data_IF_092302550093
#
_entry.id   IF_092302550093
#
_cell.length_a   1.000
_cell.length_b   1.000
_cell.length_c   1.000
_cell.angle_alpha   90.00
_cell.angle_beta   90.00
_cell.angle_gamma   90.00
#
_symmetry.space_group_name_H-M   'P 1'
#
loop_
_entity.id
_entity.type
_entity.pdbx_description
1 polymer ?
#
# COMPACT_ATOMS: atom_id res chain seq x y z
N UNK A 1 16.98 -28.78 17.41
CA UNK A 1 17.72 -27.60 16.52
C UNK A 1 17.57 -26.25 16.63
N UNK A 2 18.63 -25.18 16.55
CA UNK A 2 18.14 -23.81 16.87
C UNK A 2 17.56 -23.62 15.86
N UNK A 3 16.44 -22.82 16.14
CA UNK A 3 15.45 -22.00 15.03
C UNK A 3 16.54 -20.60 14.78
N UNK A 4 16.45 -20.24 13.83
CA UNK A 4 17.44 -19.03 12.94
C UNK A 4 15.77 -18.44 12.64
N UNK A 5 16.28 -16.78 12.61
CA UNK A 5 15.35 -16.36 11.95
C UNK A 5 15.30 -16.05 10.42
N UNK A 6 14.15 -15.64 9.73
CA UNK A 6 14.20 -15.93 8.46
C UNK A 6 15.40 -14.79 7.67
N UNK A 7 16.05 -14.99 6.22
CA UNK A 7 16.82 -14.46 5.53
C UNK A 7 16.22 -13.47 5.07
N UNK A 8 16.57 -12.46 4.63
CA UNK A 8 16.06 -11.16 3.48
C UNK A 8 15.65 -12.38 2.39
N UNK A 9 16.80 -12.64 1.51
CA UNK A 9 16.60 -13.36 0.15
C UNK A 9 15.33 -14.30 0.82
N UNK A 10 14.79 -14.74 2.15
CA UNK A 10 14.14 -15.91 1.83
C UNK A 10 12.18 -15.51 1.94
N UNK A 11 12.18 -14.17 3.06
CA UNK A 11 11.31 -13.28 2.81
C UNK A 11 11.33 -12.77 1.56
N UNK A 12 11.82 -12.33 0.80
CA UNK A 12 11.55 -11.89 -0.84
C UNK A 12 11.20 -12.86 -1.62
N UNK A 13 12.09 -14.10 -1.61
CA UNK A 13 11.25 -15.26 -2.69
C UNK A 13 9.75 -15.93 -2.05
N UNK A 14 9.41 -15.26 -0.53
CA UNK A 14 8.42 -16.32 -0.45
C UNK A 14 7.16 -15.04 -0.85
N UNK A 15 7.40 -13.89 -0.57
CA UNK A 15 6.55 -13.41 -0.92
C UNK A 15 6.19 -13.07 -2.73
N UNK A 16 7.62 -12.87 -3.11
CA UNK A 16 6.91 -13.18 -4.78
C UNK A 16 6.10 -14.31 -5.66
N UNK A 17 7.00 -15.50 -4.63
CA UNK A 17 5.98 -16.85 -4.67
C UNK A 17 4.38 -16.26 -4.42
N UNK A 18 4.35 -15.90 -3.30
CA UNK A 18 2.39 -15.68 -2.63
C UNK A 18 2.10 -14.25 -4.04
N UNK A 19 2.89 -13.41 -4.00
CA UNK A 19 2.51 -12.53 -5.16
C UNK A 19 1.99 -12.93 -7.01
N UNK A 20 2.99 -14.18 -7.18
CA UNK A 20 2.46 -14.88 -8.09
C UNK A 20 1.26 -15.56 -8.11
N UNK A 21 1.19 -16.40 -7.20
CA UNK A 21 0.17 -17.08 -7.35
C UNK A 21 -1.21 -16.59 -7.05
N UNK A 22 -1.26 -15.12 -5.96
CA UNK A 22 -2.42 -13.91 -6.10
C UNK A 22 -2.40 -13.59 -7.18
N UNK A 23 -1.81 -13.40 -8.27
CA UNK A 23 -1.96 -12.24 -9.23
C UNK A 23 -2.58 -13.70 -10.28
N UNK A 24 -2.07 -14.88 -10.51
CA UNK A 24 -3.12 -15.95 -10.92
C UNK A 24 -4.26 -15.94 -10.52
N UNK A 25 -4.42 -16.01 -9.65
CA UNK A 25 -5.97 -16.18 -8.72
C UNK A 25 -6.97 -14.75 -9.68
N UNK A 26 -6.30 -13.88 -8.93
CA UNK A 26 -6.91 -12.45 -9.39
C UNK A 26 -7.15 -12.63 -10.84
N UNK A 27 -6.12 -13.47 -11.69
CA UNK A 27 -6.76 -13.38 -13.19
C UNK A 27 -7.91 -14.60 -13.59
N UNK A 28 -7.72 -15.47 -12.69
CA UNK A 28 -8.31 -16.25 -13.42
C UNK A 28 -9.98 -15.98 -12.57
N UNK A 29 -10.35 -15.51 -11.47
CA UNK A 29 -11.33 -15.11 -11.27
C UNK A 29 -12.20 -14.03 -12.17
N UNK A 30 -11.09 -12.95 -12.38
CA UNK A 30 -11.67 -12.05 -13.25
C UNK A 30 -11.91 -12.46 -14.93
N UNK A 31 -11.28 -13.20 -15.46
CA UNK A 31 -11.79 -14.29 -16.76
C UNK A 31 -13.00 -14.54 -16.60
N UNK A 32 -13.17 -15.68 -15.52
CA UNK A 32 -14.26 -16.40 -14.95
C UNK A 32 -15.21 -15.54 -15.19
N UNK A 33 -15.45 -14.41 -14.10
CA UNK A 33 -16.47 -13.13 -14.25
C UNK A 33 -16.51 -11.90 -15.64
N UNK A 34 -15.58 -12.19 -16.47
CA UNK A 34 -15.95 -11.57 -17.57
C UNK A 34 -16.55 -12.23 -18.62
N UNK A 35 -16.48 -13.68 -18.35
CA UNK A 35 -17.02 -14.61 -19.03
C UNK A 35 -18.62 -14.51 -18.82
N UNK A 36 -19.00 -14.60 -17.31
CA UNK A 36 -20.08 -15.23 -16.80
C UNK A 36 -21.25 -13.49 -16.94
N UNK A 37 -20.85 -12.60 -16.51
CA UNK A 37 -21.64 -11.54 -15.75
C UNK A 37 -20.93 -10.03 -17.42
N UNK A 38 -20.08 -11.01 -17.94
CA UNK A 38 -19.98 -9.76 -19.25
C UNK A 38 -19.08 -8.55 -18.68
N UNK A 39 -18.45 -7.92 -20.18
CA UNK A 39 -17.32 -6.98 -19.66
C UNK A 39 -17.74 -5.88 -18.91
N UNK A 40 -19.15 -4.93 -19.26
CA UNK A 40 -19.69 -4.21 -18.44
C UNK A 40 -19.42 -3.88 -17.15
N UNK A 41 -20.27 -5.58 -16.37
CA UNK A 41 -20.16 -5.60 -14.98
C UNK A 41 -18.72 -5.76 -14.49
N UNK A 42 -18.06 -6.56 -15.47
CA UNK A 42 -16.46 -6.51 -14.90
C UNK A 42 -16.11 -5.77 -14.71
N UNK A 43 -16.02 -4.45 -15.39
CA UNK A 43 -14.92 -2.88 -15.49
C UNK A 43 -15.37 -2.77 -13.65
N UNK A 44 -17.09 -2.67 -13.49
CA UNK A 44 -17.33 -2.10 -12.38
C UNK A 44 -17.12 -3.07 -10.88
N UNK A 45 -16.77 -4.46 -10.86
CA UNK A 45 -16.80 -5.27 -10.07
C UNK A 45 -14.99 -5.63 -10.31
N UNK A 46 -14.43 -5.01 -11.12
CA UNK A 46 -12.85 -5.44 -10.98
C UNK A 46 -12.21 -5.80 -9.84
N UNK A 47 -12.14 -4.34 -9.31
CA UNK A 47 -11.49 -4.05 -7.60
C UNK A 47 -11.93 -5.19 -6.80
N UNK A 48 -13.14 -5.54 -6.30
CA UNK A 48 -13.67 -6.18 -5.86
C UNK A 48 -13.48 -7.43 -5.92
N UNK A 49 -13.53 -7.72 -6.75
CA UNK A 49 -13.10 -9.27 -7.40
C UNK A 49 -11.70 -9.30 -7.26
N UNK A 50 -10.84 -8.59 -7.26
CA UNK A 50 -9.34 -8.60 -6.77
C UNK A 50 -9.30 -8.33 -4.88
N UNK A 51 -9.79 -7.67 -4.72
CA UNK A 51 -10.00 -7.85 -3.08
C UNK A 51 -9.95 -9.22 -2.77
N UNK A 52 -11.69 -9.93 -3.03
CA UNK A 52 -11.92 -11.34 -2.56
C UNK A 52 -11.15 -11.76 -2.88
N UNK A 53 -10.40 -12.21 -4.25
CA UNK A 53 -9.50 -13.29 -4.60
C UNK A 53 -8.44 -13.20 -3.54
N UNK A 54 -7.86 -12.00 -2.86
CA UNK A 54 -6.63 -11.78 -1.78
C UNK A 54 -7.22 -12.17 -0.47
N UNK A 55 -8.55 -11.75 -0.45
CA UNK A 55 -8.86 -12.33 0.98
C UNK A 55 -9.21 -14.17 1.22
N UNK A 56 -9.96 -14.64 0.21
CA UNK A 56 -9.83 -16.01 -0.32
C UNK A 56 -8.75 -16.62 0.20
N UNK A 57 -7.14 -16.32 -0.74
CA UNK A 57 -6.00 -16.92 -0.69
C UNK A 57 -5.80 -16.76 0.64
N UNK A 58 -5.38 -15.43 1.10
CA UNK A 58 -5.05 -15.60 2.74
C UNK A 58 -5.94 -15.83 3.97
N UNK A 59 -7.48 -16.13 3.71
CA UNK A 59 -8.42 -16.48 4.46
C UNK A 59 -8.14 -18.31 4.47
N UNK A 60 -7.85 -18.78 3.60
CA UNK A 60 -7.50 -20.39 3.35
C UNK A 60 -6.36 -20.95 3.94
N UNK A 61 -5.18 -20.02 3.68
CA UNK A 61 -3.56 -20.14 4.21
C UNK A 61 -3.51 -19.51 5.70
N UNK A 62 -3.48 -18.18 5.75
CA UNK A 62 -2.98 -17.66 7.29
C UNK A 62 -4.15 -17.78 8.29
N UNK A 63 -4.91 -17.03 7.52
CA UNK A 63 -6.46 -17.20 8.86
C UNK A 63 -6.72 -18.26 9.16
N UNK A 64 -7.09 -19.76 8.80
CA UNK A 64 -6.99 -21.11 8.92
C UNK A 64 -5.53 -21.50 9.13
N UNK A 65 -4.22 -21.09 9.52
CA UNK A 65 -3.68 -21.60 10.15
C UNK A 65 -2.40 -22.23 9.58
N UNK A 66 -2.90 -22.49 8.14
CA UNK A 66 -1.70 -23.35 7.40
C UNK A 66 -0.70 -22.15 7.04
N UNK A 67 0.36 -22.95 6.38
CA UNK A 67 1.21 -21.94 5.58
C UNK A 67 0.99 -21.19 3.98
N UNK A 68 1.40 -20.20 3.76
CA UNK A 68 1.14 -19.87 2.45
C UNK A 68 2.13 -20.24 1.72
N UNK A 69 1.63 -20.46 -0.17
CA UNK A 69 2.70 -20.99 -0.84
C UNK A 69 4.30 -20.50 -1.14
N UNK A 70 4.55 -19.73 -0.48
CA UNK A 70 5.61 -18.69 -0.53
C UNK A 70 6.36 -19.52 0.48
N UNK A 71 5.65 -19.14 1.93
CA UNK A 71 5.98 -20.15 3.09
C UNK A 71 6.78 -21.12 2.99
N UNK A 72 5.78 -22.44 2.42
CA UNK A 72 6.49 -23.48 2.08
C UNK A 72 7.23 -23.36 1.10
N UNK A 73 7.55 -22.75 -0.05
CA UNK A 73 8.82 -22.90 -1.12
C UNK A 73 9.94 -22.60 -0.26
N UNK A 74 10.25 -21.38 0.42
CA UNK A 74 11.05 -20.64 1.35
C UNK A 74 11.23 -22.19 2.42
N UNK A 75 10.19 -22.89 3.00
CA UNK A 75 10.27 -23.49 4.38
C UNK A 75 10.79 -22.72 5.52
N UNK A 76 10.04 -21.41 5.62
CA UNK A 76 9.67 -20.48 6.75
C UNK A 76 8.18 -20.49 7.55
N UNK A 77 8.51 -20.16 8.82
CA UNK A 77 7.46 -20.46 9.17
C UNK A 77 6.83 -18.87 10.19
N UNK A 78 5.49 -18.32 10.40
CA UNK A 78 5.21 -17.29 10.77
C UNK A 78 4.95 -17.74 12.31
N UNK A 79 5.87 -16.72 12.98
CA UNK A 79 6.08 -16.86 14.58
C UNK A 79 5.48 -15.49 15.08
N UNK A 80 4.77 -15.57 16.35
CA UNK A 80 4.22 -14.70 17.74
C UNK A 80 5.62 -13.58 18.09
N UNK A 81 5.49 -12.71 18.33
CA UNK A 81 6.78 -12.03 18.98
C UNK A 81 7.61 -12.73 19.89
N UNK A 82 7.13 -13.55 20.94
CA UNK A 82 7.70 -14.20 21.20
C UNK A 82 8.37 -15.47 21.25
N UNK A 83 8.51 -15.75 19.50
CA UNK A 83 9.03 -16.66 18.64
C UNK A 83 9.02 -18.23 19.13
N UNK A 84 8.19 -18.37 20.45
CA UNK A 84 7.26 -19.93 20.78
C UNK A 84 6.44 -20.17 20.43
N UNK A 85 5.00 -19.60 19.84
CA UNK A 85 4.18 -20.25 19.04
C UNK A 85 3.87 -19.43 17.78
N UNK A 86 2.58 -20.21 17.04
CA UNK A 86 1.87 -19.33 16.30
C UNK A 86 1.35 -18.25 16.25
N UNK A 87 1.65 -17.52 15.84
CA UNK A 87 0.23 -16.02 16.10
C UNK A 87 -1.12 -16.39 15.80
N UNK A 88 -1.68 -15.47 17.12
CA UNK A 88 -2.97 -15.54 17.28
C UNK A 88 -3.76 -15.53 16.39
N UNK A 89 -5.13 -15.88 16.03
CA UNK A 89 -6.33 -15.74 15.07
C UNK A 89 -6.57 -14.46 14.47
N UNK A 90 -6.51 -13.59 15.73
CA UNK A 90 -6.63 -11.97 15.98
C UNK A 90 -5.68 -11.18 15.09
N UNK A 91 -4.18 -11.67 15.16
CA UNK A 91 -3.38 -11.18 14.87
C UNK A 91 -3.08 -11.20 13.34
N UNK A 92 -2.86 -12.78 13.06
CA UNK A 92 -3.33 -13.17 11.98
C UNK A 92 -4.28 -12.34 11.04
N UNK A 93 -5.81 -12.00 11.45
CA UNK A 93 -6.89 -11.46 11.15
C UNK A 93 -6.31 -9.68 10.91
N UNK A 94 -5.74 -9.03 11.76
CA UNK A 94 -5.07 -7.96 11.61
C UNK A 94 -4.06 -7.86 10.46
N UNK A 95 -3.24 -8.84 9.94
CA UNK A 95 -2.47 -9.09 9.38
C UNK A 95 -3.17 -8.33 7.23
N UNK A 96 -4.23 -9.34 7.89
CA UNK A 96 -4.97 -9.65 6.34
C UNK A 96 -5.95 -8.77 6.51
N UNK A 97 -6.60 -8.13 7.32
CA UNK A 97 -7.10 -6.77 6.94
C UNK A 97 -6.36 -5.54 6.98
N UNK A 98 -5.11 -5.29 7.52
CA UNK A 98 -3.85 -3.81 6.94
C UNK A 98 -3.36 -4.25 5.79
N UNK A 99 -3.39 -5.74 5.46
CA UNK A 99 -2.44 -5.91 3.94
C UNK A 99 -3.73 -5.79 2.74
N UNK A 100 -4.85 -6.45 3.09
CA UNK A 100 -5.76 -6.44 1.84
C UNK A 100 -6.76 -5.32 1.74
N UNK A 101 -7.30 -4.98 2.78
CA UNK A 101 -8.34 -3.79 2.82
C UNK A 101 -7.61 -2.51 3.32
N UNK A 102 -6.27 -2.26 3.68
CA UNK A 102 -6.00 -1.08 4.12
C UNK A 102 -5.47 0.02 2.72
N UNK A 103 -4.76 -1.14 1.45
CA UNK A 103 -4.16 -0.34 0.34
C UNK A 103 -5.79 0.02 -0.62
N UNK A 104 -6.79 -0.68 -0.22
CA UNK A 104 -7.92 -1.02 -0.97
C UNK A 104 -8.74 0.80 -0.49
N UNK A 105 -9.38 0.21 0.80
CA UNK A 105 -9.59 1.56 1.13
C UNK A 105 -8.91 3.15 1.21
N UNK A 106 -7.57 3.37 1.45
CA UNK A 106 -6.62 4.29 1.14
C UNK A 106 -6.70 4.73 -0.65
N UNK A 107 -6.89 4.48 -1.29
CA UNK A 107 -6.80 4.40 -2.86
C UNK A 107 -8.65 5.07 -3.22
N UNK A 108 -9.30 4.35 -2.47
CA UNK A 108 -10.73 5.18 -2.18
C UNK A 108 -11.09 6.04 -1.75
N UNK A 109 -10.98 6.13 -0.34
CA UNK A 109 -10.68 7.32 0.54
C UNK A 109 -10.31 8.87 -0.42
N UNK A 110 -9.12 8.31 -0.90
CA UNK A 110 -7.67 9.48 -1.28
C UNK A 110 -8.49 10.37 -3.10
N UNK A 111 -9.16 9.11 -4.17
CA UNK A 111 -9.51 9.20 -4.82
C UNK A 111 -11.44 9.85 -4.75
N UNK A 112 -12.21 9.58 -3.72
CA UNK A 112 -13.28 10.27 -3.06
C UNK A 112 -13.02 11.63 -2.91
N UNK A 113 -11.79 11.85 -2.12
CA UNK A 113 -12.08 13.03 -1.10
C UNK A 113 -10.89 14.04 -2.34
N UNK A 114 -10.47 13.75 -3.10
CA UNK A 114 -9.71 14.50 -4.45
C UNK A 114 -11.21 14.98 -5.45
N UNK A 115 -11.90 14.30 -5.38
CA UNK A 115 -13.21 14.16 -6.46
C UNK A 115 -13.82 15.58 -5.53
N UNK A 116 -14.32 15.05 -4.38
CA UNK A 116 -15.19 16.46 -3.92
C UNK A 116 -14.59 17.46 -3.55
N UNK A 117 -13.31 17.66 -3.25
CA UNK A 117 -12.51 18.70 -3.65
C UNK A 117 -12.33 19.71 -4.83
N UNK A 118 -12.37 18.60 -5.73
CA UNK A 118 -12.61 19.32 -7.23
C UNK A 118 -13.94 20.06 -7.06
N UNK A 119 -15.15 19.46 -7.17
CA UNK A 119 -16.31 18.90 -7.24
C UNK A 119 -16.78 20.51 -6.07
N UNK A 120 -16.36 20.95 -5.69
CA UNK A 120 -17.02 22.06 -4.99
C UNK A 120 -16.40 23.18 -5.52
N UNK A 121 -14.88 23.29 -6.23
CA UNK A 121 -14.68 24.40 -6.80
C UNK A 121 -15.02 24.39 -8.09
N UNK A 122 -15.33 23.46 -8.99
CA UNK A 122 -15.99 23.21 -10.13
C UNK A 122 -18.04 23.62 -9.98
N UNK A 123 -18.39 23.54 -9.15
CA UNK A 123 -19.68 24.37 -8.16
C UNK A 123 -19.57 25.72 -9.12
N UNK A 124 -18.83 26.45 -8.17
CA UNK A 124 -18.15 27.85 -8.88
C UNK A 124 -18.07 28.26 -10.30
N UNK A 125 -17.85 27.50 -10.96
CA UNK A 125 -17.30 27.42 -12.49
C UNK A 125 -18.13 26.58 -13.60
N UNK A 126 -19.46 26.74 -13.23
CA UNK A 126 -20.09 26.10 -14.12
C UNK A 126 -20.48 25.14 -15.28
N UNK A 127 -19.54 24.02 -15.15
CA UNK A 127 -18.90 23.10 -16.36
C UNK A 127 -20.02 21.81 -15.72
N UNK A 128 -20.70 21.42 -16.41
CA UNK A 128 -21.70 19.98 -15.67
C UNK A 128 -20.48 18.64 -16.78
N UNK A 129 -19.61 18.39 -15.16
CA UNK A 129 -18.74 16.86 -15.64
C UNK A 129 -19.80 15.94 -15.22
N UNK A 130 -20.20 15.29 -16.48
CA UNK A 130 -21.01 14.07 -16.01
C UNK A 130 -20.38 13.42 -14.78
N UNK A 131 -20.83 12.94 -13.96
CA UNK A 131 -20.73 11.68 -12.85
C UNK A 131 -20.62 10.76 -13.73
N UNK A 132 -19.24 10.07 -13.52
CA UNK A 132 -19.15 8.73 -13.62
C UNK A 132 -19.89 7.90 -12.48
N UNK A 133 -21.07 7.08 -12.84
CA UNK A 133 -21.81 6.66 -11.46
C UNK A 133 -20.23 5.83 -10.53
N UNK A 134 -20.68 5.93 -9.37
CA UNK A 134 -20.32 5.34 -8.60
C UNK A 134 -21.66 4.24 -8.29
N UNK A 135 -21.35 3.24 -7.99
CA UNK A 135 -22.06 1.89 -8.17
C UNK A 135 -22.83 1.53 -6.79
N UNK A 136 -23.98 0.92 -7.03
CA UNK A 136 -24.50 0.88 -5.59
C UNK A 136 -24.35 -0.47 -4.30
N UNK A 137 -23.24 0.02 -3.76
CA UNK A 137 -22.63 -0.84 -2.99
C UNK A 137 -22.34 -0.27 -1.60
N UNK A 138 -22.63 -0.35 -0.20
CA UNK A 138 -23.05 0.27 1.05
C UNK A 138 -21.27 1.01 1.89
N UNK A 139 -20.38 -0.08 1.36
CA UNK A 139 -18.83 1.06 1.77
C UNK A 139 -18.50 1.89 1.37
N UNK A 140 -18.94 1.97 -0.17
CA UNK A 140 -18.55 3.10 -1.00
C UNK A 140 -19.57 4.76 -0.85
N UNK A 141 -21.11 4.40 -0.92
CA UNK A 141 -22.30 5.18 0.06
C UNK A 141 -21.80 5.64 1.71
N UNK A 142 -21.27 4.60 2.60
CA UNK A 142 -21.06 5.28 3.72
C UNK A 142 -19.77 5.91 3.81
N UNK A 143 -18.37 5.62 3.11
CA UNK A 143 -17.20 6.54 3.12
C UNK A 143 -17.60 7.80 2.50
N UNK A 144 -18.39 8.06 1.20
CA UNK A 144 -18.75 9.16 0.85
C UNK A 144 -19.89 10.04 1.55
N UNK A 145 -20.74 9.45 2.46
CA UNK A 145 -21.50 10.45 3.31
C UNK A 145 -20.18 10.51 4.65
N UNK A 146 -19.71 9.93 5.00
CA UNK A 146 -18.40 10.21 5.61
C UNK A 146 -17.61 11.33 5.39
N UNK A 147 -17.23 11.03 4.23
CA UNK A 147 -16.39 12.02 3.56
C UNK A 147 -16.91 13.55 3.25
N UNK A 148 -17.93 13.63 2.66
CA UNK A 148 -19.05 14.86 2.39
C UNK A 148 -19.52 15.25 3.76
N UNK A 149 -19.81 14.33 4.90
CA UNK A 149 -19.95 15.24 6.17
C UNK A 149 -18.95 15.92 6.85
N UNK A 150 -17.23 15.16 6.58
CA UNK A 150 -16.32 15.55 7.10
C UNK A 150 -15.74 17.10 6.02
N UNK A 151 -15.52 16.94 4.69
CA UNK A 151 -15.59 18.17 4.28
C UNK A 151 -17.01 19.38 3.90
N UNK A 152 -18.16 18.67 4.72
CA UNK A 152 -18.89 19.82 4.45
C UNK A 152 -18.53 20.74 5.56
N UNK A 153 -18.07 20.34 6.63
CA UNK A 153 -17.46 20.69 8.08
C UNK A 153 -16.38 21.75 7.62
N UNK A 154 -15.84 21.77 6.63
CA UNK A 154 -14.67 22.76 5.82
C UNK A 154 -15.13 24.04 5.18
N UNK A 155 -14.62 24.89 5.77
CA UNK A 155 -15.16 26.42 5.51
C UNK A 155 -14.10 26.49 3.82
N UNK A 156 -15.09 27.22 2.84
CA UNK A 156 -14.89 27.27 1.05
C UNK A 156 -12.79 27.95 1.33
N UNK A 157 -12.40 28.22 1.89
CA UNK A 157 -11.17 28.28 1.98
C UNK A 157 -10.07 27.36 2.49
N UNK A 158 -10.80 26.61 3.63
CA UNK A 158 -10.12 25.34 3.78
C UNK A 158 -9.61 24.28 3.17
N UNK A 159 -11.11 23.83 1.98
CA UNK A 159 -10.91 23.61 0.85
C UNK A 159 -10.24 23.52 -0.17
N UNK A 160 -9.45 24.99 -0.59
CA UNK A 160 -8.43 25.54 -1.38
C UNK A 160 -6.97 24.89 -1.00
N UNK A 161 -7.07 24.80 0.74
CA UNK A 161 -5.47 24.14 1.38
C UNK A 161 -5.82 22.62 1.55
N UNK A 162 -6.83 21.84 2.02
CA UNK A 162 -6.87 20.95 1.62
C UNK A 162 -6.36 19.94 0.43
N UNK A 163 -6.83 20.47 -0.44
CA UNK A 163 -6.39 20.19 -2.45
C UNK A 163 -4.70 19.86 -2.44
N UNK A 164 -3.41 20.79 -2.26
CA UNK A 164 -2.32 20.33 -2.06
C UNK A 164 -2.27 19.56 -1.15
N UNK A 165 -2.29 19.56 0.63
CA UNK A 165 -2.10 18.78 1.26
C UNK A 165 -2.55 17.09 1.01
N UNK A 166 -3.50 17.00 0.28
CA UNK A 166 -3.87 15.46 -0.08
C UNK A 166 -2.80 15.28 -1.30
N UNK A 167 -2.61 15.83 -2.16
CA UNK A 167 -1.72 15.68 -3.16
C UNK A 167 -0.25 15.34 -2.18
N UNK A 168 0.27 15.90 -1.16
CA UNK A 168 1.29 15.87 -0.40
C UNK A 168 1.27 14.85 0.48
N UNK A 169 -0.11 14.14 1.15
CA UNK A 169 -0.15 13.16 1.59
C UNK A 169 0.15 11.72 0.41
N UNK A 170 -0.17 11.98 -0.69
CA UNK A 170 -0.30 10.82 -1.72
C UNK A 170 1.46 10.60 -1.56
N UNK A 171 1.97 11.56 -1.65
CA UNK A 171 3.54 11.30 -2.05
C UNK A 171 4.23 10.82 -0.76
N UNK A 172 4.06 11.52 0.34
CA UNK A 172 4.14 11.05 1.91
C UNK A 172 3.97 9.37 1.96
N UNK A 173 3.22 9.39 1.13
CA UNK A 173 2.82 7.43 1.97
C UNK A 173 3.62 6.36 0.64
N UNK A 174 4.40 7.43 -0.70
CA UNK A 174 5.18 6.98 -1.83
C UNK A 174 6.10 6.37 -1.01
N UNK A 175 6.57 7.84 -0.16
CA UNK A 175 8.10 8.29 0.07
C UNK A 175 8.28 7.17 1.52
N UNK A 176 7.31 6.71 2.21
CA UNK A 176 7.14 6.37 3.59
C UNK A 176 7.34 4.94 3.13
N UNK A 177 6.54 4.40 2.02
CA UNK A 177 6.49 3.07 1.53
C UNK A 177 7.61 2.52 0.79
N UNK A 178 8.46 3.23 -0.11
CA UNK A 178 10.04 3.35 -0.41
C UNK A 178 10.92 3.12 0.40
N UNK A 179 10.95 4.27 2.03
CA UNK A 179 11.51 3.86 3.06
C UNK A 179 11.75 2.50 3.84
N UNK A 180 10.14 2.28 4.22
CA UNK A 180 9.86 0.84 4.63
C UNK A 180 10.83 0.14 4.16
N UNK A 181 10.78 -0.30 2.28
CA UNK A 181 11.68 -1.30 1.63
C UNK A 181 13.29 -1.04 1.93
N UNK A 182 13.35 0.02 1.85
CA UNK A 182 14.71 0.32 2.10
C UNK A 182 15.57 -0.14 3.17
N UNK A 183 14.30 0.15 4.08
CA UNK A 183 15.10 0.03 5.47
C UNK A 183 15.34 -1.64 5.71
N UNK A 184 13.94 -2.15 5.27
CA UNK A 184 13.95 -4.04 5.28
C UNK A 184 15.10 -4.17 4.93
N UNK A 185 15.47 -3.66 3.86
CA UNK A 185 16.56 -4.20 3.42
C UNK A 185 18.08 -4.02 3.85
N UNK A 186 18.18 -3.03 4.98
CA UNK A 186 18.98 -2.73 5.90
C UNK A 186 18.74 -3.70 6.91
N UNK A 187 17.98 -4.00 7.97
CA UNK A 187 17.84 -4.20 8.88
C UNK A 187 16.93 -6.15 9.04
N UNK A 188 16.35 -6.49 7.74
CA UNK A 188 15.96 -7.99 7.19
C UNK A 188 14.92 -8.37 8.48
N UNK A 189 14.21 -7.53 9.05
CA UNK A 189 13.19 -7.78 10.28
C UNK A 189 11.72 -7.86 9.16
N UNK A 190 11.28 -7.31 8.50
CA UNK A 190 10.08 -7.03 8.11
C UNK A 190 9.51 -6.55 6.54
N UNK A 191 9.66 -7.62 5.45
CA UNK A 191 8.99 -6.92 4.32
C UNK A 191 7.86 -6.26 4.23
N UNK A 192 6.88 -7.03 5.19
CA UNK A 192 4.99 -5.69 4.98
C UNK A 192 4.88 -5.71 6.07
N UNK A 193 4.74 -3.83 5.76
CA UNK A 193 4.43 -3.29 7.24
C UNK A 193 3.04 -3.81 7.77
N UNK A 194 2.09 -4.42 7.15
CA UNK A 194 1.12 -4.90 7.84
C UNK A 194 1.74 -5.98 8.83
N UNK A 195 2.97 -7.32 8.84
CA UNK A 195 3.28 -7.98 9.64
C UNK A 195 4.32 -7.40 10.77
N UNK A 196 4.61 -5.77 10.04
CA UNK A 196 5.48 -5.00 11.33
C UNK A 196 4.41 -4.83 12.40
N UNK A 197 3.12 -4.47 11.76
CA UNK A 197 1.97 -3.88 12.88
C UNK A 197 1.47 -4.52 13.52
N UNK A 198 1.44 -6.07 13.07
CA UNK A 198 0.81 -7.44 13.67
C UNK A 198 1.72 -7.91 14.50
N UNK A 199 3.15 -7.54 14.32
CA UNK A 199 4.44 -8.43 15.45
C UNK A 199 4.38 -9.89 14.75
N UNK A 200 4.02 -9.96 13.09
CA UNK A 200 4.55 -11.90 12.86
C UNK A 200 5.89 -11.54 12.60
N UNK A 201 6.53 -12.28 12.93
CA UNK A 201 8.40 -12.56 12.91
C UNK A 201 8.07 -14.10 11.99
N UNK A 202 9.29 -14.17 10.96
CA UNK A 202 9.63 -15.45 10.49
C UNK A 202 10.80 -15.67 10.96
N UNK A 203 10.59 -17.84 11.60
CA UNK A 203 11.38 -18.58 11.85
C UNK A 203 11.68 -19.39 10.26
N UNK A 204 12.96 -19.58 10.16
CA UNK A 204 13.14 -20.95 9.20
C UNK A 204 13.04 -22.20 9.87
N UNK A 205 13.02 -22.99 9.44
CA UNK A 205 12.54 -24.55 9.64
C UNK A 205 13.43 -25.86 9.49
N UNK A 206 14.36 -25.36 8.28
CA UNK A 206 15.51 -25.85 7.60
C UNK A 206 16.70 -25.29 7.55
N UNK A 207 17.85 -25.51 8.15
CA UNK A 207 19.02 -25.46 7.67
C UNK A 207 20.23 -23.79 8.26
N UNK A 208 21.00 -23.96 9.10
CA UNK A 208 21.85 -22.51 9.18
C UNK A 208 22.78 -23.06 8.19
N UNK A 209 22.81 -21.83 7.08
CA UNK A 209 24.03 -21.93 6.27
C UNK A 209 24.51 -21.11 6.35
N UNK A 210 26.30 -21.33 6.34
CA UNK A 210 27.26 -20.68 6.58
C UNK A 210 27.55 -19.58 5.78
N UNK A 211 26.85 -19.40 4.55
CA UNK A 211 26.53 -18.31 3.69
C UNK A 211 25.59 -16.92 4.35
N UNK A 212 24.94 -17.35 5.42
CA UNK A 212 23.61 -16.26 5.78
C UNK A 212 24.65 -14.77 6.40
N UNK A 213 25.89 -14.61 6.52
CA UNK A 213 26.60 -13.60 6.71
C UNK A 213 26.54 -13.05 5.27
N UNK A 214 27.21 -13.37 4.03
CA UNK A 214 27.34 -13.05 3.31
C UNK A 214 26.06 -12.18 2.61
N UNK A 215 25.04 -12.92 2.90
CA UNK A 215 23.92 -12.71 1.49
C UNK A 215 23.40 -11.34 2.34
N UNK A 216 23.58 -11.27 3.66
CA UNK A 216 22.83 -10.16 4.77
C UNK A 216 24.08 -9.10 4.26
N UNK A 217 25.03 -9.10 3.94
CA UNK A 217 25.64 -7.85 3.71
C UNK A 217 25.46 -7.53 2.24
N UNK A 218 25.19 -7.82 1.80
CA UNK A 218 25.14 -8.05 -0.06
C UNK A 218 23.43 -7.68 0.15
N UNK A 219 22.51 -7.34 0.92
CA UNK A 219 21.11 -7.26 0.86
C UNK A 219 21.39 -5.39 1.54
N UNK A 220 22.35 -5.88 2.42
CA UNK A 220 22.35 -4.14 3.50
C UNK A 220 23.11 -2.81 2.37
N UNK A 221 24.10 -3.50 1.55
CA UNK A 221 24.19 -2.57 0.65
C UNK A 221 23.16 -2.23 -0.53
N UNK A 222 22.43 -3.37 -1.04
CA UNK A 222 20.90 -2.71 -1.47
C UNK A 222 20.58 -1.95 -0.74
N UNK A 223 20.26 -2.03 0.37
CA UNK A 223 19.55 -1.01 1.09
C UNK A 223 20.10 0.27 1.45
N UNK A 224 21.26 0.23 1.82
CA UNK A 224 22.15 1.42 1.84
C UNK A 224 22.24 2.18 -0.11
N UNK A 225 22.10 1.72 -0.44
CA UNK A 225 22.51 2.30 -2.15
C UNK A 225 20.36 2.33 -2.26
N UNK A 226 19.52 2.31 -1.75
CA UNK A 226 18.19 1.95 -2.28
C UNK A 226 17.65 3.32 -1.10
N UNK A 227 18.56 3.60 0.01
CA UNK A 227 18.35 4.79 0.80
C UNK A 227 19.23 5.83 0.19
N UNK A 228 20.19 5.94 -0.42
CA UNK A 228 20.94 6.86 -1.33
C UNK A 228 20.04 7.23 -2.36
N UNK A 229 19.43 6.87 -3.04
CA UNK A 229 19.07 6.92 -4.67
C UNK A 229 17.77 7.20 -3.58
N UNK A 230 16.44 7.16 -2.97
CA UNK A 230 15.43 8.15 -1.94
C UNK A 230 15.78 9.36 -1.41
N UNK A 231 17.20 9.36 -0.64
CA UNK A 231 17.87 10.96 -0.44
C UNK A 231 17.72 11.90 -2.02
N UNK A 232 18.83 11.28 -2.80
CA UNK A 232 18.70 11.97 -4.10
C UNK A 232 17.21 12.59 -4.78
N UNK A 233 16.29 11.92 -4.54
CA UNK A 233 15.29 11.93 -5.25
C UNK A 233 14.49 13.18 -4.70
N UNK A 234 14.45 12.71 -2.99
CA UNK A 234 13.77 13.97 -1.96
C UNK A 234 14.92 15.15 -2.11
N UNK A 235 16.07 15.09 -2.43
CA UNK A 235 16.53 16.26 -2.66
C UNK A 235 16.14 16.89 -4.22
N UNK A 236 16.32 16.79 -4.85
CA UNK A 236 15.88 16.96 -6.31
C UNK A 236 14.36 17.30 -5.95
N UNK A 237 12.96 16.74 -5.71
CA UNK A 237 11.76 17.49 -5.32
C UNK A 237 11.74 18.56 -4.30
N UNK A 238 12.61 18.21 -3.55
CA UNK A 238 12.57 19.49 -2.46
C UNK A 238 13.52 20.87 -3.63
N UNK A 239 14.76 20.47 -4.21
CA UNK A 239 15.59 21.89 -5.02
C UNK A 239 14.40 22.20 -6.01
N UNK A 240 13.71 21.53 -6.74
CA UNK A 240 12.73 21.86 -7.78
C UNK A 240 11.23 22.81 -7.24
N UNK A 241 10.85 22.15 -5.84
CA UNK A 241 10.10 23.11 -5.33
C UNK A 241 10.25 24.22 -4.57
N UNK A 242 11.57 24.48 -3.94
CA UNK A 242 12.42 25.70 -4.10
C UNK A 242 12.64 26.73 -5.09
N UNK A 243 12.93 25.90 -6.35
CA UNK A 243 13.30 26.60 -7.60
C UNK A 243 11.58 26.94 -7.89
N UNK A 244 10.48 26.27 -8.00
CA UNK A 244 9.19 26.72 -8.25
C UNK A 244 8.85 28.21 -7.01
N UNK A 245 8.94 28.16 -5.86
CA UNK A 245 8.33 28.74 -5.18
C UNK A 245 9.22 30.30 -5.52
N UNK A 246 10.61 30.10 -5.81
CA UNK A 246 11.14 31.21 -6.16
C UNK A 246 10.65 31.97 -7.84
N UNK A 247 10.89 31.33 -8.38
CA UNK A 247 9.92 31.73 -9.89
C UNK A 247 8.41 32.40 -9.51
N UNK A 248 7.68 31.78 -8.47
CA UNK A 248 6.62 32.35 -8.19
C UNK A 248 7.07 33.84 -6.85
N UNK A 249 7.61 33.95 -6.61
CA UNK A 249 8.10 35.43 -5.92
C UNK A 249 8.75 36.39 -6.59
N UNK A 250 9.49 35.81 -8.09
CA UNK A 250 9.65 36.90 -8.79
C UNK A 250 8.93 37.15 -9.61
N UNK A 251 7.65 36.52 -9.89
CA UNK A 251 6.78 36.66 -11.07
C UNK A 251 5.27 37.66 -10.26
N UNK A 252 5.52 37.54 -9.20
CA UNK A 252 4.89 38.32 -7.93
C UNK A 252 5.10 39.75 -7.90
N UNK A 253 6.59 39.60 -7.98
CA UNK A 253 7.41 41.09 -8.00
C UNK A 253 7.36 42.13 -8.91
N UNK A 254 7.31 41.45 -10.61
CA UNK A 254 7.20 41.52 -12.05
C UNK A 254 5.56 42.49 -12.22
N UNK A 255 4.68 41.69 -11.12
CA UNK A 255 3.47 41.96 -11.24
C UNK A 255 3.13 43.62 -10.57
N UNK A 256 3.89 43.60 -9.39
CA UNK A 256 3.03 44.76 -8.62
C UNK A 256 4.26 45.97 -9.22
N UNK A 257 4.96 45.82 -9.80
CA UNK A 257 5.78 46.91 -10.37
C UNK A 257 5.17 47.43 -11.98
N UNK A 258 4.23 47.04 -12.45
CA UNK A 258 3.22 47.22 -13.50
C UNK A 258 2.03 47.78 -12.90
#
# INVERSE_FOLDING_TARGET
MPLAPANQSQLIRSSQKDEYYQNFLRNNVNEAFQTYAGSKRWLDWRRELELLSDLAYYGLTTLSGYQTLGEEYVNIVQVDPTKRQIPTRARRGLFILCHAFLPYLLDKVLVCLENELEGGLESQRGINRRQVASGWWSLEVWLKRWTQQAVGMLSEPQRKVCLPVVFVLQQSLTFLHRLHVALFYVSGSFYHLSKRAAGISYLRVMGLNGDDGTIRSSYRLLGAASLLQLLITVCLQLNNFRQRQRARQEWKLYRNLR
#
